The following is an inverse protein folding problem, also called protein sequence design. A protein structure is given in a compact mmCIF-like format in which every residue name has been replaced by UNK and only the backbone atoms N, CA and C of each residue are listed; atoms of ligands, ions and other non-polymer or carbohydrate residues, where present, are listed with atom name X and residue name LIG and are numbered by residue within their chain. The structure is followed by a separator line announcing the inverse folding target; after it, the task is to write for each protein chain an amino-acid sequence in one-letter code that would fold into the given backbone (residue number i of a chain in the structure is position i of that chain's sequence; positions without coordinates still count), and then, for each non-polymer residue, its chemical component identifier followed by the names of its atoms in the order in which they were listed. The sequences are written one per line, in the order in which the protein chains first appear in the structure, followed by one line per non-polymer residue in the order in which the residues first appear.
data_IF_707580116531
#
_entry.id   IF_707580116531
#
_cell.length_a   1.000
_cell.length_b   1.000
_cell.length_c   1.000
_cell.angle_alpha   90.00
_cell.angle_beta   90.00
_cell.angle_gamma   90.00
#
_symmetry.space_group_name_H-M   'P 1'
#
loop_
_entity.id
_entity.type
_entity.pdbx_description
1 polymer ?
#
# COMPACT_ATOMS: atom_id res chain seq x y z
N UNK A 1 -5.31 6.15 19.18
CA UNK A 1 -4.28 6.12 17.70
C UNK A 1 -3.94 4.91 17.83
N UNK A 2 -3.44 4.06 18.59
CA UNK A 2 -3.26 2.21 18.48
C UNK A 2 -4.16 1.86 17.39
N UNK A 3 -5.44 1.59 17.53
CA UNK A 3 -6.27 0.85 16.54
C UNK A 3 -6.01 1.65 14.93
N UNK A 4 -5.95 2.55 14.86
CA UNK A 4 -5.83 3.33 13.41
C UNK A 4 -4.52 2.65 12.72
N UNK A 5 -3.28 2.52 13.63
CA UNK A 5 -1.83 1.83 12.93
C UNK A 5 -2.21 0.25 12.74
N UNK A 6 -3.09 -0.44 13.41
CA UNK A 6 -3.01 -1.66 13.11
C UNK A 6 -3.75 -1.91 11.77
N UNK A 7 -4.93 -1.15 11.75
CA UNK A 7 -5.31 -1.05 10.01
C UNK A 7 -4.93 -0.89 9.48
N UNK A 8 -4.12 0.40 9.57
CA UNK A 8 -3.04 0.65 8.30
C UNK A 8 -1.67 -0.46 8.36
N UNK A 9 -1.12 -1.10 9.29
CA UNK A 9 -0.06 -2.19 9.16
C UNK A 9 -0.58 -3.37 8.38
N UNK A 10 -2.04 -3.95 8.79
CA UNK A 10 -2.77 -5.37 8.30
C UNK A 10 -3.02 -4.74 6.70
N UNK A 11 -3.51 -3.97 6.51
CA UNK A 11 -4.07 -3.03 5.14
C UNK A 11 -2.65 -3.15 3.59
N UNK A 12 -1.84 -2.50 4.79
CA UNK A 12 -0.72 -2.52 3.77
C UNK A 12 0.22 -3.66 3.35
N UNK A 13 0.37 -4.49 4.61
CA UNK A 13 1.02 -5.61 3.86
C UNK A 13 0.53 -6.93 2.96
N UNK A 14 -0.95 -6.44 3.56
CA UNK A 14 -1.94 -7.46 1.95
C UNK A 14 -2.05 -7.08 0.94
N UNK A 15 -2.01 -5.46 0.83
CA UNK A 15 -1.94 -5.07 -0.66
C UNK A 15 -0.57 -5.15 -1.63
N UNK A 16 0.27 -4.86 -0.84
CA UNK A 16 2.09 -5.19 -1.22
C UNK A 16 2.00 -6.23 -1.11
N UNK A 17 1.87 -7.61 -0.38
CA UNK A 17 1.72 -8.93 -1.02
C UNK A 17 1.34 -9.17 -2.19
N UNK A 18 -0.15 -9.06 -2.58
CA UNK A 18 -0.60 -9.17 -3.54
C UNK A 18 -0.17 -8.23 -4.47
N UNK A 19 0.04 -7.14 -4.28
CA UNK A 19 0.57 -6.37 -5.47
C UNK A 19 2.01 -6.75 -6.06
N UNK A 20 2.91 -6.73 -5.35
CA UNK A 20 4.07 -8.38 -5.84
C UNK A 20 3.56 -9.20 -6.14
N UNK A 21 2.89 -10.20 -5.85
CA UNK A 21 2.69 -11.45 -6.24
C UNK A 21 2.66 -11.13 -8.47
N UNK A 22 1.44 -9.94 -8.22
CA UNK A 22 1.10 -9.88 -9.44
C UNK A 22 2.31 -9.21 -10.71
N UNK A 23 3.04 -8.49 -9.95
CA UNK A 23 4.30 -8.26 -10.86
C UNK A 23 5.50 -9.08 -10.89
N UNK A 24 5.74 -9.79 -10.15
CA UNK A 24 6.16 -11.26 -10.28
C UNK A 24 5.70 -12.28 -11.55
N UNK A 25 3.72 -12.13 -11.40
CA UNK A 25 3.33 -13.19 -12.34
C UNK A 25 3.73 -12.33 -13.90
N UNK A 26 3.62 -11.21 -13.77
CA UNK A 26 3.78 -10.21 -15.19
C UNK A 26 4.96 -10.25 -15.69
N UNK A 27 6.20 -10.39 -15.02
CA UNK A 27 7.41 -10.40 -15.38
C UNK A 27 7.96 -12.18 -15.64
N UNK A 28 7.16 -12.94 -14.82
CA UNK A 28 7.50 -14.36 -15.69
C UNK A 28 6.69 -14.93 -16.70
N UNK A 29 5.43 -14.80 -16.70
CA UNK A 29 4.53 -15.04 -18.04
C UNK A 29 4.62 -13.72 -18.96
N UNK A 30 4.92 -13.17 -18.92
CA UNK A 30 4.19 -11.82 -20.11
C UNK A 30 5.62 -10.95 -20.21
N UNK A 31 7.51 -11.37 -19.95
CA UNK A 31 8.35 -10.99 -20.35
C UNK A 31 8.08 -8.86 -19.31
N UNK A 32 7.64 -8.61 -18.96
CA UNK A 32 7.09 -7.35 -19.07
C UNK A 32 8.38 -7.23 -18.16
N UNK A 33 8.90 -6.00 -18.23
CA UNK A 33 10.15 -5.29 -17.17
C UNK A 33 9.19 -4.85 -15.98
N UNK A 34 10.20 -5.64 -14.82
CA UNK A 34 9.68 -4.95 -13.49
C UNK A 34 9.66 -3.46 -12.51
N UNK A 35 8.84 -2.50 -13.21
CA UNK A 35 8.81 -1.09 -13.09
C UNK A 35 9.04 -1.14 -11.28
N UNK A 36 9.75 -1.59 -10.88
CA UNK A 36 9.49 -0.96 -9.11
C UNK A 36 9.10 0.36 -8.74
N UNK A 37 9.02 1.39 -9.18
CA UNK A 37 7.80 2.18 -9.09
C UNK A 37 6.69 2.64 -9.37
N UNK A 38 6.01 2.25 -9.79
CA UNK A 38 4.68 1.45 -10.62
C UNK A 38 4.07 0.65 -9.48
N UNK A 39 4.64 -0.32 -8.82
CA UNK A 39 4.53 -1.05 -7.79
C UNK A 39 4.20 -0.56 -6.69
N UNK A 40 5.37 0.07 -6.27
CA UNK A 40 5.09 0.98 -5.26
C UNK A 40 4.35 2.31 -4.87
N UNK A 41 3.64 2.45 -6.01
CA UNK A 41 2.57 3.83 -6.18
C UNK A 41 1.34 2.64 -6.11
N UNK A 42 1.03 2.02 -7.04
CA UNK A 42 -0.06 1.14 -6.92
C UNK A 42 -0.38 0.44 -5.30
N UNK A 43 1.17 -0.06 -5.03
CA UNK A 43 0.71 -0.39 -3.46
C UNK A 43 -0.30 0.86 -2.73
N UNK A 44 0.48 2.52 -2.44
CA UNK A 44 0.51 3.48 -1.95
C UNK A 44 -1.05 3.66 -2.37
N UNK A 45 -1.62 3.79 -3.98
CA UNK A 45 -2.81 3.82 -3.90
C UNK A 45 -3.85 3.02 -3.32
N UNK A 46 -3.74 1.38 -3.54
CA UNK A 46 -4.74 0.83 -3.28
C UNK A 46 -4.81 0.94 -1.41
N UNK A 47 -3.68 0.63 -1.02
CA UNK A 47 -3.76 1.29 0.39
C UNK A 47 -4.59 1.99 1.09
N UNK A 48 -4.23 3.16 0.19
CA UNK A 48 -5.30 4.59 0.86
C UNK A 48 -6.85 4.19 0.35
N UNK A 49 -7.14 3.61 -0.87
CA UNK A 49 -8.32 3.71 -0.77
C UNK A 49 -9.03 2.47 0.16
N UNK A 50 -8.38 1.18 0.64
CA UNK A 50 -9.00 0.73 1.50
C UNK A 50 -9.24 1.54 2.61
N UNK A 51 -8.10 2.25 2.85
CA UNK A 51 -8.51 2.83 4.29
C UNK A 51 -9.45 4.10 4.03
N UNK A 52 -9.46 4.60 3.34
CA UNK A 52 -11.17 5.59 3.16
C UNK A 52 -12.55 5.23 2.75
N UNK A 53 -12.29 3.30 2.69
CA UNK A 53 -13.20 3.52 2.71
C UNK A 53 -13.81 2.29 3.67
N UNK A 54 -12.93 1.37 4.10
CA UNK A 54 -13.44 0.30 5.34
C UNK A 54 -12.44 0.73 6.83
N UNK A 55 -11.62 2.15 6.58
CA UNK A 55 -11.27 1.95 8.29
C UNK A 55 -11.90 3.00 8.71
N UNK A 56 -12.90 3.71 7.94
CA UNK A 56 -13.96 4.92 8.63
C UNK A 56 -13.17 6.12 8.67
N UNK A 57 -11.95 6.24 7.66
CA UNK A 57 -10.52 7.40 7.48
C UNK A 57 -11.27 8.22 5.89
N UNK A 58 -12.96 8.40 6.67
CA UNK A 58 -13.60 9.13 5.10
C UNK A 58 -12.57 10.62 4.64
N UNK A 59 -12.31 10.98 6.00
CA UNK A 59 -11.53 12.43 5.75
C UNK A 59 -9.87 12.36 5.68
N UNK A 60 -9.38 11.03 5.35
CA UNK A 60 -8.00 11.00 4.61
C UNK A 60 -7.40 11.51 3.32
N UNK A 61 -7.25 12.45 3.23
CA UNK A 61 -6.51 13.53 2.01
C UNK A 61 -5.46 12.48 1.37
N UNK A 62 -5.82 12.21 0.15
CA UNK A 62 -4.08 12.15 -0.23
C UNK A 62 -2.98 12.68 -0.32
N UNK A 63 -3.29 13.78 -0.12
CA UNK A 63 -1.99 14.77 0.41
C UNK A 63 -1.55 14.19 1.43
N UNK A 64 -2.16 13.99 2.68
CA UNK A 64 -2.09 13.79 4.11
C UNK A 64 -1.87 11.82 4.28
N UNK A 65 -1.96 10.98 2.92
CA UNK A 65 -1.42 10.17 2.46
C UNK A 65 -0.09 9.95 2.53
N UNK A 66 0.31 10.57 1.21
CA UNK A 66 1.22 10.99 0.38
C UNK A 66 2.62 11.22 1.65
N UNK A 67 2.01 12.28 2.54
CA UNK A 67 2.99 12.49 3.25
C UNK A 67 3.25 12.10 5.05
N UNK A 68 2.43 10.46 4.76
CA UNK A 68 2.67 9.66 5.81
C UNK A 68 3.92 9.09 5.51
N UNK A 69 4.90 9.67 6.76
CA UNK A 69 5.87 8.86 6.71
C UNK A 69 6.14 7.62 7.78
N UNK A 70 6.29 5.96 7.03
CA UNK A 70 6.39 5.21 8.05
C UNK A 70 7.42 4.84 8.98
N UNK A 71 8.65 5.79 9.10
CA UNK A 71 9.00 5.83 10.49
C UNK A 71 8.71 5.70 11.88
N UNK A 72 8.61 4.03 12.04
CA UNK A 72 7.82 3.46 13.15
C UNK A 72 7.70 2.17 12.65
N UNK A 73 8.88 1.81 12.48
CA UNK A 73 9.63 0.25 13.44
C UNK A 73 10.89 0.88 13.92
N UNK A 74 11.72 0.58 14.88
CA UNK A 74 12.83 0.29 15.78
C UNK A 74 13.20 -1.22 15.06
N UNK A 75 13.83 -1.27 14.26
CA UNK A 75 14.96 -2.22 13.65
C UNK A 75 14.67 -3.14 15.20
#
# INVERSE_FOLDING_TARGET
MRKKIYYVAKAWSAVKTLELLKACNEFLFNAKPLEVCNVVDKIKFYTFVWMKKRAKLGDLAWQSWCSFSFRMFPL
#
